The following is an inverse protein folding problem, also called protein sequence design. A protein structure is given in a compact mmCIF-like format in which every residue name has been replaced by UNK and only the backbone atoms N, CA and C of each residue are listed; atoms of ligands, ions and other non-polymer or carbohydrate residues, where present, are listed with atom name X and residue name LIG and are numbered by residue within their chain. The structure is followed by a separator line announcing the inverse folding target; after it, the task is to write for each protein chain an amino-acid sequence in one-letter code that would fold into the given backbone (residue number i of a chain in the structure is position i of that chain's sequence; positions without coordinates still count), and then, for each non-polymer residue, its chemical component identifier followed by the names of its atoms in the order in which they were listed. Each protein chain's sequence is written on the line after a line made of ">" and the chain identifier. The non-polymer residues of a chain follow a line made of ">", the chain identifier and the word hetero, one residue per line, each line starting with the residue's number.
data_IF_036287339600
#
_entry.id   IF_036287339600
#
_cell.length_a   1.000
_cell.length_b   1.000
_cell.length_c   1.000
_cell.angle_alpha   90.00
_cell.angle_beta   90.00
_cell.angle_gamma   90.00
#
_symmetry.space_group_name_H-M   'P 1'
#
loop_
_entity.id
_entity.type
_entity.pdbx_description
1 polymer ?
#
# COMPACT_ATOMS: atom_id res chain seq x y z
N UNK A 1 16.14 14.61 14.12
CA UNK A 1 16.24 13.90 12.97
C UNK A 1 16.32 14.41 11.92
N UNK A 2 17.48 14.29 10.60
CA UNK A 2 17.99 15.28 9.88
C UNK A 2 17.77 14.09 9.08
N UNK A 3 16.93 14.40 7.60
CA UNK A 3 16.68 13.35 6.74
C UNK A 3 17.25 13.35 5.66
N UNK A 4 18.37 12.82 4.64
CA UNK A 4 19.54 13.35 3.81
C UNK A 4 18.59 12.48 2.75
N UNK A 5 17.90 13.13 1.83
CA UNK A 5 17.27 12.63 0.46
C UNK A 5 18.49 12.58 -0.36
N UNK A 6 18.85 11.43 -1.45
CA UNK A 6 19.42 11.61 -2.36
C UNK A 6 18.58 11.34 -3.46
N UNK A 7 18.71 12.61 -4.49
CA UNK A 7 17.89 12.94 -5.46
C UNK A 7 18.20 13.20 -6.62
N UNK A 8 17.83 13.05 -7.69
CA UNK A 8 18.32 13.96 -9.41
C UNK A 8 17.98 15.43 -9.23
N UNK A 9 17.94 16.13 -9.63
CA UNK A 9 17.96 17.32 -9.72
C UNK A 9 16.26 17.82 -10.21
N UNK A 10 16.20 17.06 -11.19
CA UNK A 10 14.43 17.20 -11.39
C UNK A 10 13.64 16.60 -10.31
N UNK A 11 13.76 16.07 -9.51
CA UNK A 11 12.93 15.64 -8.39
C UNK A 11 13.11 16.27 -7.25
N UNK A 12 14.49 17.41 -6.90
CA UNK A 12 14.51 18.25 -6.38
C UNK A 12 13.34 19.33 -6.51
N UNK A 13 14.10 19.90 -7.30
CA UNK A 13 12.73 20.88 -8.09
C UNK A 13 11.40 20.55 -7.65
N UNK A 14 10.83 19.55 -8.32
CA UNK A 14 9.57 18.85 -8.17
C UNK A 14 9.08 19.11 -6.28
N UNK A 15 10.25 18.60 -4.93
CA UNK A 15 9.98 18.49 -4.12
C UNK A 15 9.54 19.71 -3.81
N UNK A 16 10.73 20.36 -4.06
CA UNK A 16 10.93 22.20 -3.53
C UNK A 16 9.60 22.83 -4.42
N UNK A 17 8.69 22.69 -5.21
CA UNK A 17 7.48 22.75 -5.83
C UNK A 17 6.64 22.88 -5.45
N UNK A 18 6.13 21.33 -4.28
CA UNK A 18 5.52 20.67 -3.89
C UNK A 18 5.25 21.58 -2.00
N UNK A 19 6.70 21.74 -1.86
CA UNK A 19 6.85 22.07 -0.49
C UNK A 19 6.12 23.35 -0.58
N UNK A 20 6.42 24.53 -1.39
CA UNK A 20 6.31 25.62 -1.59
C UNK A 20 4.72 25.75 -1.65
N UNK A 21 3.55 24.67 -2.57
CA UNK A 21 2.47 24.78 -2.89
C UNK A 21 2.01 24.29 -1.48
N UNK A 22 2.51 23.52 -0.36
CA UNK A 22 1.69 22.93 0.94
C UNK A 22 2.79 24.37 1.87
N UNK A 23 3.17 25.34 1.19
CA UNK A 23 3.23 26.64 2.43
C UNK A 23 4.38 26.35 3.57
N UNK A 24 5.23 25.10 3.32
CA UNK A 24 6.53 24.99 4.15
C UNK A 24 7.71 24.89 3.56
N UNK A 25 8.44 24.71 4.49
CA UNK A 25 10.05 24.44 3.77
C UNK A 25 10.25 23.01 3.47
N UNK A 26 11.17 22.73 2.59
CA UNK A 26 11.74 21.60 2.18
C UNK A 26 11.73 20.74 3.18
N UNK A 27 12.36 20.28 4.43
CA UNK A 27 12.60 19.75 5.87
C UNK A 27 11.21 19.40 6.05
N UNK A 28 10.59 20.43 6.45
CA UNK A 28 9.31 20.34 7.06
C UNK A 28 8.31 19.33 6.25
N UNK A 29 7.96 19.71 4.80
CA UNK A 29 7.39 18.80 4.05
C UNK A 29 8.08 17.28 3.58
N UNK A 30 9.21 17.04 3.94
CA UNK A 30 9.84 15.72 3.56
C UNK A 30 10.02 15.16 4.97
N UNK A 31 9.37 15.87 6.24
CA UNK A 31 9.11 14.99 7.71
C UNK A 31 7.65 14.83 7.37
N UNK A 32 6.98 15.78 6.62
CA UNK A 32 5.42 15.25 7.09
C UNK A 32 5.15 14.17 6.44
N UNK A 33 6.04 13.89 4.72
CA UNK A 33 5.76 13.03 3.79
C UNK A 33 6.37 11.79 4.62
N UNK A 34 7.53 11.50 4.84
CA UNK A 34 8.05 10.47 5.46
C UNK A 34 7.19 10.13 7.06
N UNK A 35 6.58 10.61 7.57
CA UNK A 35 5.65 9.98 9.03
C UNK A 35 4.31 9.70 8.20
N UNK A 36 3.49 10.57 7.34
CA UNK A 36 2.56 10.54 6.81
C UNK A 36 2.48 8.97 5.73
N UNK A 37 3.57 8.53 5.29
CA UNK A 37 3.98 7.58 4.94
C UNK A 37 3.91 6.02 5.68
N UNK A 38 4.78 6.47 6.43
CA UNK A 38 4.41 4.99 7.87
C UNK A 38 3.11 4.82 8.60
N UNK A 39 2.45 5.89 8.37
CA UNK A 39 1.13 5.69 8.81
C UNK A 39 0.27 5.38 7.83
N UNK A 40 0.41 5.42 6.68
CA UNK A 40 -0.35 5.22 5.39
C UNK A 40 -0.27 3.65 5.32
N UNK A 41 1.16 3.16 4.91
CA UNK A 41 1.64 2.00 5.46
C UNK A 41 1.42 1.11 6.22
N UNK A 42 1.01 1.57 7.51
CA UNK A 42 0.60 0.90 8.93
C UNK A 42 -1.05 0.31 8.65
N UNK A 43 -1.35 1.84 8.11
CA UNK A 43 -3.28 1.22 7.86
C UNK A 43 -2.97 0.39 7.17
N UNK A 44 -2.28 0.53 5.94
CA UNK A 44 -2.29 -0.79 4.56
C UNK A 44 -2.36 -1.94 4.72
N UNK A 45 -1.35 -2.23 5.44
CA UNK A 45 -0.77 -3.61 6.21
C UNK A 45 -2.58 -4.01 7.26
N UNK A 46 -2.50 -2.88 7.90
CA UNK A 46 -3.69 -3.46 9.12
C UNK A 46 -4.79 -3.75 8.52
N UNK A 47 -5.48 -2.96 7.09
CA UNK A 47 -6.24 -3.30 5.91
C UNK A 47 -6.36 -5.09 5.71
N UNK A 48 -5.37 -5.35 5.54
CA UNK A 48 -5.00 -6.56 4.76
C UNK A 48 -5.08 -7.66 6.03
N UNK A 49 -4.40 -7.63 7.32
CA UNK A 49 -4.72 -8.27 8.04
C UNK A 49 -6.09 -8.35 8.34
N UNK A 50 -6.79 -7.49 8.34
CA UNK A 50 -8.22 -7.87 8.98
C UNK A 50 -9.28 -8.26 7.31
N UNK A 51 -8.56 -8.62 6.68
CA UNK A 51 -9.01 -9.37 4.90
C UNK A 51 -8.84 -10.63 5.09
N UNK A 52 -7.39 -10.91 5.91
CA UNK A 52 -6.87 -12.50 6.02
C UNK A 52 -7.58 -12.69 7.15
N UNK A 53 -7.57 -12.42 8.05
CA UNK A 53 -8.32 -12.74 9.49
C UNK A 53 -10.13 -13.47 8.91
N UNK A 54 -10.66 -12.60 7.77
CA UNK A 54 -12.10 -12.65 7.51
C UNK A 54 -11.96 -14.09 6.33
N UNK A 55 -11.12 -14.22 5.52
CA UNK A 55 -10.75 -15.39 4.64
C UNK A 55 -10.93 -16.71 5.52
N UNK A 56 -9.56 -16.73 6.56
CA UNK A 56 -9.46 -18.05 7.73
C UNK A 56 -10.91 -17.97 8.30
N UNK A 57 -11.48 -17.50 8.58
CA UNK A 57 -12.91 -17.25 9.35
C UNK A 57 -14.04 -18.12 8.28
N UNK A 58 -14.11 -17.56 7.10
CA UNK A 58 -15.12 -17.93 6.05
C UNK A 58 -14.51 -19.40 5.39
N UNK A 59 -12.95 -19.59 5.90
CA UNK A 59 -12.58 -20.81 5.07
C UNK A 59 -12.15 -20.70 3.38
N UNK A 60 -12.10 -19.29 2.99
CA UNK A 60 -11.50 -18.89 1.79
C UNK A 60 -10.05 -19.29 1.04
N UNK A 61 -10.21 -19.74 0.33
CA UNK A 61 -8.86 -20.41 -0.38
C UNK A 61 -7.30 -19.89 0.24
N UNK A 62 -6.88 -20.62 0.82
CA UNK A 62 -5.14 -20.35 1.62
C UNK A 62 -4.41 -19.38 0.33
N UNK A 63 -4.88 -19.77 -0.71
CA UNK A 63 -3.95 -19.02 -2.08
C UNK A 63 -3.94 -17.51 -1.95
N UNK A 64 -5.55 -17.28 -1.49
CA UNK A 64 -5.59 -15.89 -1.40
C UNK A 64 -4.99 -15.11 -0.24
N UNK A 65 -4.99 -15.74 1.28
CA UNK A 65 -4.45 -15.76 2.11
C UNK A 65 -2.58 -15.22 2.19
N UNK A 66 -2.14 -16.19 1.22
CA UNK A 66 -0.85 -15.86 1.18
C UNK A 66 -0.47 -14.86 0.26
N UNK A 67 -0.98 -14.47 -1.04
CA UNK A 67 -1.07 -13.55 -1.53
C UNK A 67 -1.01 -11.99 -1.13
N UNK A 68 -2.12 -11.71 -0.14
CA UNK A 68 -2.35 -10.95 0.41
C UNK A 68 -1.22 -10.70 1.65
N UNK A 69 -0.60 -11.61 2.61
CA UNK A 69 0.38 -11.54 3.29
C UNK A 69 1.67 -10.90 2.84
N UNK A 70 1.39 -11.53 1.36
CA UNK A 70 3.32 -10.70 0.33
C UNK A 70 2.93 -9.47 0.09
N UNK A 71 1.89 -9.17 -0.22
CA UNK A 71 1.18 -7.62 -0.63
C UNK A 71 1.82 -6.72 0.72
N UNK A 72 1.19 -7.02 2.18
CA UNK A 72 1.47 -7.04 3.07
C UNK A 72 2.81 -6.61 3.56
N UNK A 73 3.53 -7.65 3.30
CA UNK A 73 5.27 -7.43 3.55
C UNK A 73 6.06 -6.54 2.60
N UNK A 74 5.68 -6.73 1.61
CA UNK A 74 6.25 -5.72 0.65
C UNK A 74 5.90 -4.66 1.12
N UNK A 75 4.71 -3.80 1.31
CA UNK A 75 4.51 -2.63 2.09
C UNK A 75 5.44 -2.21 3.16
N UNK A 76 5.45 -2.97 4.28
CA UNK A 76 6.76 -3.08 5.32
C UNK A 76 8.26 -3.08 4.60
N UNK A 77 8.07 -3.42 2.97
CA UNK A 77 10.13 -3.35 2.96
C UNK A 77 10.27 -2.56 2.32
N UNK A 78 9.09 -1.59 2.47
CA UNK A 78 9.01 0.14 1.56
C UNK A 78 8.38 -0.01 -0.39
N UNK A 79 8.04 -1.14 -0.32
CA UNK A 79 7.45 -1.17 -2.14
C UNK A 79 6.57 0.34 -1.69
N UNK A 80 6.12 0.58 -2.84
CA UNK A 80 5.28 2.03 -3.24
C UNK A 80 3.61 1.80 -3.56
N UNK A 81 2.88 2.32 -2.22
CA UNK A 81 1.44 1.92 -1.57
C UNK A 81 0.84 1.85 -3.20
N UNK A 82 1.32 2.56 -4.35
CA UNK A 82 -0.02 2.60 -5.14
C UNK A 82 -0.30 1.07 -6.07
N UNK A 83 1.25 0.34 -6.24
CA UNK A 83 1.43 -0.66 -7.08
C UNK A 83 0.88 -1.92 -5.78
N UNK A 84 0.75 -1.43 -4.43
CA UNK A 84 0.27 -2.44 -3.54
C UNK A 84 -1.15 -2.42 -4.09
N UNK A 85 -1.83 -1.35 -3.79
CA UNK A 85 -3.75 -1.00 -3.63
C UNK A 85 -3.86 -1.72 -5.02
N UNK A 86 -2.79 -1.43 -6.42
CA UNK A 86 -3.14 -2.52 -7.53
C UNK A 86 -3.34 -3.76 -7.96
N UNK A 87 -2.44 -4.29 -6.66
CA UNK A 87 -2.23 -5.71 -6.99
C UNK A 87 -3.11 -5.97 -5.78
N UNK A 88 -3.64 -5.62 -4.97
CA UNK A 88 -4.74 -5.85 -3.88
C UNK A 88 -6.15 -5.82 -4.55
N UNK A 89 -6.51 -4.84 -5.52
CA UNK A 89 -7.60 -4.79 -5.87
C UNK A 89 -7.48 -5.99 -7.10
N UNK A 90 -6.05 -6.58 -7.70
CA UNK A 90 -6.31 -7.51 -8.64
C UNK A 90 -6.62 -8.91 -7.47
N UNK A 91 -6.07 -9.38 -6.16
CA UNK A 91 -6.43 -10.40 -5.54
C UNK A 91 -8.04 -10.20 -5.29
N UNK A 92 -8.56 -9.13 -4.95
CA UNK A 92 -10.39 -9.17 -4.45
C UNK A 92 -10.89 -9.65 -5.95
N UNK A 93 -10.40 -9.05 -7.17
CA UNK A 93 -11.04 -9.28 -8.48
C UNK A 93 -11.20 -10.95 -8.95
N UNK A 94 -10.16 -11.81 -8.53
CA UNK A 94 -10.00 -13.04 -8.64
C UNK A 94 -11.02 -14.15 -7.75
N UNK A 95 -11.42 -13.59 -6.70
CA UNK A 95 -12.69 -14.07 -6.00
C UNK A 95 -14.28 -13.72 -6.41
N UNK A 96 -14.39 -13.27 -7.04
CA UNK A 96 -15.66 -12.89 -7.76
C UNK A 96 -15.90 -13.43 -9.07
N UNK A 97 -14.49 -14.19 -9.66
CA UNK A 97 -15.20 -14.93 -10.79
C UNK A 97 -14.94 -16.60 -10.18
N UNK A 98 -14.32 -16.71 -9.36
CA UNK A 98 -14.28 -18.31 -8.61
C UNK A 98 -15.68 -18.80 -8.34
N UNK A 99 -17.10 -17.86 -8.16
CA UNK A 99 -18.17 -18.27 -7.25
C UNK A 99 -19.12 -18.06 -8.61
N UNK A 100 -18.48 -17.44 -9.65
CA UNK A 100 -20.03 -17.35 -10.87
C UNK A 100 -20.10 -18.99 -11.91
N UNK A 101 -19.23 -19.90 -11.70
CA UNK A 101 -19.09 -21.09 -12.42
C UNK A 101 -20.03 -22.12 -11.89
N UNK A 102 -20.73 -21.87 -10.54
CA UNK A 102 -21.96 -23.52 -9.95
C UNK A 102 -23.31 -22.75 -10.46
N UNK A 103 -23.44 -23.05 -11.57
CA UNK A 103 -25.29 -23.39 -11.73
C UNK A 103 -25.56 -24.52 -11.77
N UNK A 104 -26.66 -25.03 -10.63
CA UNK A 104 -27.06 -26.51 -10.65
C UNK A 104 -27.56 -26.77 -11.72
N UNK A 105 -27.85 -28.04 -12.46
CA UNK A 105 -28.23 -28.87 -13.53
C UNK A 105 -29.67 -29.45 -12.89
#
# INVERSE_FOLDING_TARGET
>A
MVIKVYCSESEKNQIEKNAKAAGCSVSKYLKKQAFTDIHSRAMFVELISCMVSLIETDRLSSSVGDRLFEIAQDVLDGAPLNDSRERLSQVCKFDNQSHQGEQPH
#
